data_IF_423801940953
#
_entry.id   IF_423801940953
#
_cell.length_a   1.000
_cell.length_b   1.000
_cell.length_c   1.000
_cell.angle_alpha   90.00
_cell.angle_beta   90.00
_cell.angle_gamma   90.00
#
_symmetry.space_group_name_H-M   'P 1'
#
loop_
_entity.id
_entity.type
_entity.pdbx_description
1 polymer ?
#
# COMPACT_ATOMS: atom_id res chain seq x y z
N UNK A 1 -11.30 19.58 8.15
CA UNK A 1 -11.68 17.80 8.46
C UNK A 1 -12.83 17.62 7.14
N UNK A 2 -12.61 16.75 6.56
CA UNK A 2 -13.72 16.20 5.31
C UNK A 2 -14.57 15.05 5.79
N UNK A 3 -13.73 14.33 7.00
CA UNK A 3 -14.75 13.66 7.37
C UNK A 3 -13.88 12.77 8.83
N UNK A 4 -14.78 12.60 9.59
CA UNK A 4 -14.04 11.89 10.91
C UNK A 4 -14.48 10.74 11.49
N UNK A 5 -15.65 10.22 10.83
CA UNK A 5 -16.21 8.46 11.16
C UNK A 5 -16.95 8.10 9.98
N UNK A 6 -17.13 6.78 10.33
CA UNK A 6 -18.41 6.53 9.46
C UNK A 6 -19.80 5.96 10.62
N UNK A 7 -20.45 5.41 9.91
CA UNK A 7 -22.00 5.14 10.93
C UNK A 7 -21.64 5.14 11.97
N UNK A 8 -21.65 6.43 12.50
CA UNK A 8 -21.98 6.93 14.26
C UNK A 8 -20.41 6.53 15.18
N UNK A 9 -19.49 6.19 14.21
CA UNK A 9 -17.81 5.54 14.58
C UNK A 9 -17.21 6.15 14.14
N UNK A 10 -15.59 6.65 15.25
CA UNK A 10 -14.87 7.30 14.59
C UNK A 10 -14.15 6.30 13.87
N UNK A 11 -13.32 7.14 12.82
CA UNK A 11 -11.97 6.53 11.63
C UNK A 11 -11.59 5.31 12.68
N UNK A 12 -10.71 4.32 12.39
CA UNK A 12 -9.54 3.73 13.26
C UNK A 12 -8.36 5.03 13.20
N UNK A 13 -7.27 4.75 11.85
CA UNK A 13 -6.46 5.74 11.42
C UNK A 13 -5.89 5.42 10.03
N UNK A 14 -7.16 6.59 9.26
CA UNK A 14 -6.98 7.14 7.81
C UNK A 14 -5.28 7.07 7.73
N UNK A 15 -4.88 5.95 6.49
CA UNK A 15 -3.80 6.14 6.44
C UNK A 15 -2.72 6.69 4.97
N UNK A 16 -3.25 6.17 3.90
CA UNK A 16 -2.79 6.23 2.47
C UNK A 16 -4.33 7.05 1.95
N UNK A 17 -4.02 8.14 0.85
CA UNK A 17 -5.29 8.77 0.13
C UNK A 17 -4.96 8.88 -1.66
N UNK A 18 -5.45 8.40 -2.48
CA UNK A 18 -5.59 8.83 -3.60
C UNK A 18 -7.01 9.81 -4.33
N UNK A 19 -6.51 10.61 -5.15
CA UNK A 19 -7.73 11.34 -5.95
C UNK A 19 -8.26 10.45 -7.30
N UNK A 20 -9.39 10.46 -7.39
CA UNK A 20 -9.82 10.41 -8.84
C UNK A 20 -10.11 10.84 -9.59
N UNK A 21 -10.16 11.34 -10.83
CA UNK A 21 -10.21 12.57 -11.63
C UNK A 21 -12.15 13.48 -11.37
N UNK A 22 -13.33 12.57 -11.16
CA UNK A 22 -13.64 13.02 -10.83
C UNK A 22 -14.27 13.96 -9.47
N UNK A 23 -13.08 13.98 -8.94
CA UNK A 23 -12.45 15.02 -7.57
C UNK A 23 -12.83 14.06 -6.77
N UNK A 24 -13.32 13.12 -6.59
CA UNK A 24 -13.45 12.09 -5.40
C UNK A 24 -12.29 11.70 -4.35
N UNK A 25 -11.79 11.61 -3.08
CA UNK A 25 -10.88 11.70 -2.15
C UNK A 25 -11.34 9.62 -2.08
N UNK A 26 -10.33 8.90 -2.29
CA UNK A 26 -10.34 7.15 -2.27
C UNK A 26 -9.27 7.15 -0.90
N UNK A 27 -9.43 6.54 0.30
CA UNK A 27 -8.86 6.66 1.48
C UNK A 27 -8.87 5.25 1.76
N UNK A 28 -7.65 4.79 2.93
CA UNK A 28 -7.38 3.81 3.52
C UNK A 28 -7.77 4.23 4.96
N UNK A 29 -8.35 3.04 5.66
CA UNK A 29 -8.69 3.31 7.03
C UNK A 29 -8.16 2.64 8.42
N UNK A 30 -6.88 1.66 8.08
CA UNK A 30 -6.36 0.48 8.83
C UNK A 30 -5.95 1.03 10.05
N UNK A 31 -6.19 -0.11 11.22
CA UNK A 31 -5.95 0.18 12.58
C UNK A 31 -4.95 0.56 13.37
N UNK A 32 -3.31 0.81 12.38
CA UNK A 32 -2.84 1.33 12.96
C UNK A 32 -2.30 2.50 13.84
N UNK A 33 -3.22 3.62 13.85
CA UNK A 33 -3.30 4.54 14.71
C UNK A 33 -3.69 4.40 15.92
N UNK A 34 -4.50 3.29 16.30
CA UNK A 34 -5.34 3.21 17.17
C UNK A 34 -4.66 1.86 17.85
N UNK A 35 -4.35 1.10 17.48
CA UNK A 35 -3.90 -0.17 18.05
C UNK A 35 -2.41 0.00 18.67
N UNK A 36 -1.28 0.30 18.52
CA UNK A 36 -0.19 0.06 18.35
C UNK A 36 0.38 1.32 19.79
N UNK A 37 1.55 0.88 20.68
CA UNK A 37 2.21 1.87 21.20
C UNK A 37 3.38 2.68 20.65
N UNK A 38 3.54 2.03 19.21
CA UNK A 38 4.29 2.83 18.46
C UNK A 38 3.75 3.94 17.74
N UNK A 39 3.29 2.97 16.72
CA UNK A 39 2.71 3.72 15.52
C UNK A 39 0.57 3.86 15.82
N UNK A 40 1.18 5.53 15.86
CA UNK A 40 -0.66 5.41 16.59
C UNK A 40 -0.57 5.10 18.32
N UNK A 41 0.45 4.96 19.03
CA UNK A 41 0.30 4.84 20.15
C UNK A 41 -0.88 4.09 20.69
N UNK A 42 -0.32 3.27 21.15
CA UNK A 42 -1.57 2.68 21.94
C UNK A 42 -0.94 3.82 23.31
N UNK A 43 -1.38 4.86 23.71
CA UNK A 43 -0.82 5.49 24.99
C UNK A 43 -2.19 5.24 25.97
N UNK A 44 -1.86 5.06 26.79
CA UNK A 44 -3.09 5.13 27.66
C UNK A 44 -4.59 5.12 27.19
N UNK A 45 -4.83 5.79 25.76
CA UNK A 45 -6.13 6.11 25.19
C UNK A 45 -6.33 5.28 24.34
N UNK A 46 -5.44 4.63 24.13
CA UNK A 46 -5.39 3.35 22.77
C UNK A 46 -6.50 1.93 23.11
N UNK A 47 -6.55 2.06 21.91
CA UNK A 47 -7.58 0.48 21.68
C UNK A 47 -6.81 -0.55 21.78
N UNK A 48 -7.31 -1.91 22.18
CA UNK A 48 -6.72 -2.79 21.87
C UNK A 48 -7.40 -3.52 20.96
N UNK A 49 -8.40 -3.08 20.21
CA UNK A 49 -9.57 -3.21 18.78
C UNK A 49 -9.77 -2.05 17.97
N UNK A 50 -9.75 -2.02 16.34
CA UNK A 50 -9.87 -1.21 16.32
C UNK A 50 -11.22 -0.81 16.48
N UNK A 51 -11.59 0.28 16.01
CA UNK A 51 -12.99 1.15 16.58
C UNK A 51 -14.32 0.72 15.21
N UNK A 52 -13.90 0.53 14.46
CA UNK A 52 -14.47 -0.07 13.37
C UNK A 52 -14.14 -0.83 12.53
N UNK A 53 -14.60 -2.45 11.52
CA UNK A 53 -13.61 -2.75 10.98
C UNK A 53 -12.95 -2.41 9.72
N UNK A 54 -11.24 -2.41 9.52
CA UNK A 54 -10.61 -1.80 8.77
C UNK A 54 -11.63 -1.95 7.33
N UNK A 55 -11.28 -0.70 6.37
CA UNK A 55 -11.81 -0.90 5.36
C UNK A 55 -11.00 0.83 4.33
N UNK A 56 -12.00 0.30 2.99
CA UNK A 56 -11.44 1.41 2.01
C UNK A 56 -12.83 2.41 1.53
N UNK A 57 -12.33 3.71 2.02
CA UNK A 57 -13.84 4.69 1.88
C UNK A 57 -13.46 5.65 0.52
N UNK A 58 -14.36 6.22 0.35
CA UNK A 58 -14.30 7.22 -1.10
C UNK A 58 -15.43 8.64 -0.29
N UNK A 59 -14.64 9.34 -0.45
CA UNK A 59 -15.54 10.66 -0.77
C UNK A 59 -15.77 11.54 -1.64
N UNK A 60 -16.81 11.82 -2.27
CA UNK A 60 -17.34 12.16 -2.93
C UNK A 60 -17.25 14.02 -3.28
N UNK A 61 -16.45 14.22 -4.29
CA UNK A 61 -16.09 15.55 -4.28
C UNK A 61 -17.02 16.87 -4.46
N UNK A 62 -18.37 16.34 -5.13
CA UNK A 62 -19.29 17.36 -5.44
C UNK A 62 -20.54 17.53 -3.72
N UNK A 63 -20.83 16.85 -3.50
CA UNK A 63 -21.84 15.82 -2.50
C UNK A 63 -20.95 15.94 -1.20
N UNK A 64 -19.73 16.07 -0.58
CA UNK A 64 -19.35 15.51 0.14
C UNK A 64 -19.61 14.44 1.09
N UNK A 65 -20.03 13.45 0.29
CA UNK A 65 -21.27 12.14 0.46
C UNK A 65 -19.66 11.16 1.17
N UNK A 66 -19.39 10.32 2.28
CA UNK A 66 -18.72 9.41 2.25
C UNK A 66 -19.23 8.22 2.18
N UNK A 67 -18.64 7.27 1.79
CA UNK A 67 -19.46 6.11 1.56
C UNK A 67 -18.08 4.70 1.67
N UNK A 68 -18.28 3.78 2.16
CA UNK A 68 -17.60 2.83 2.51
C UNK A 68 -17.10 1.59 1.42
N UNK A 69 -16.61 1.74 0.65
CA UNK A 69 -16.74 0.97 -0.78
C UNK A 69 -16.29 -0.35 -0.09
N UNK A 70 -15.60 -0.65 0.53
CA UNK A 70 -14.86 -2.47 0.71
C UNK A 70 -14.27 -2.72 2.03
N UNK A 71 -14.92 -3.63 2.70
CA UNK A 71 -14.28 -4.26 3.86
C UNK A 71 -13.60 -5.20 3.39
N UNK A 72 -13.55 -5.93 2.09
CA UNK A 72 -13.03 -7.05 2.25
C UNK A 72 -11.07 -7.49 1.99
N UNK A 73 -10.71 -6.89 2.88
CA UNK A 73 -9.00 -6.60 3.27
C UNK A 73 -8.86 -6.79 4.73
N UNK A 74 -7.47 -7.17 4.81
CA UNK A 74 -7.82 -7.37 6.49
C UNK A 74 -7.03 -5.66 7.13
N UNK A 75 -6.01 -5.01 6.44
CA UNK A 75 -5.48 -4.40 6.77
C UNK A 75 -4.99 -3.04 5.59
N UNK A 76 -5.86 -2.26 5.08
CA UNK A 76 -5.44 -1.78 3.54
C UNK A 76 -4.78 -0.25 4.20
N UNK A 77 -3.45 -0.23 3.60
CA UNK A 77 -2.37 0.65 3.22
C UNK A 77 -2.27 1.62 2.38
N UNK A 78 -0.84 1.49 1.60
CA UNK A 78 -0.75 2.09 0.40
C UNK A 78 -1.90 2.37 -0.95
N UNK A 79 -2.55 2.95 -1.46
CA UNK A 79 -3.56 2.20 -2.41
C UNK A 79 -3.07 3.27 -3.56
N UNK A 80 -3.56 2.50 -5.15
CA UNK A 80 -3.27 3.51 -6.23
C UNK A 80 -4.28 2.71 -7.20
N UNK A 81 -4.53 3.97 -8.16
CA UNK A 81 -5.08 3.67 -9.43
C UNK A 81 -4.51 3.11 -10.31
N UNK A 82 -4.78 2.05 -11.48
CA UNK A 82 -4.32 2.20 -12.61
C UNK A 82 -4.64 3.05 -13.68
N UNK A 83 -3.37 3.11 -14.26
CA UNK A 83 -3.75 4.83 -15.45
C UNK A 83 -4.85 5.10 -16.26
N UNK A 84 -6.00 4.15 -16.01
CA UNK A 84 -7.50 4.50 -16.91
C UNK A 84 -8.37 4.41 -15.89
N UNK A 85 -7.80 4.41 -14.58
CA UNK A 85 -8.51 4.58 -13.20
C UNK A 85 -9.49 3.26 -13.30
N UNK A 86 -9.72 1.97 -13.99
CA UNK A 86 -10.90 1.20 -14.02
C UNK A 86 -10.14 0.02 -13.01
N UNK A 87 -8.66 0.06 -12.42
CA UNK A 87 -8.43 -0.59 -11.18
C UNK A 87 -8.11 0.29 -10.12
N UNK A 88 -8.53 -0.58 -9.20
CA UNK A 88 -7.72 -0.29 -7.76
C UNK A 88 -6.85 -0.69 -7.29
N UNK A 89 -5.43 -0.86 -6.60
CA UNK A 89 -4.74 -1.56 -6.24
C UNK A 89 -4.39 -1.43 -4.70
N UNK A 90 -4.54 -1.77 -3.62
CA UNK A 90 -3.92 -1.69 -2.17
C UNK A 90 -3.09 -2.76 -1.74
N UNK A 91 -2.79 -2.00 -0.78
CA UNK A 91 -1.54 -3.09 -0.13
C UNK A 91 -1.91 -3.69 1.02
N UNK A 92 -2.21 -5.00 1.45
CA UNK A 92 -2.75 -5.32 2.77
C UNK A 92 -1.71 -5.87 3.70
N UNK A 93 -1.67 -5.11 4.74
CA UNK A 93 -0.83 -5.52 5.72
C UNK A 93 -1.29 -6.18 6.51
N UNK A 94 -2.54 -6.80 6.89
CA UNK A 94 -2.95 -7.51 7.89
C UNK A 94 -2.14 -8.92 8.61
N UNK A 95 -1.16 -9.36 7.82
CA UNK A 95 -0.42 -10.12 7.95
C UNK A 95 0.67 -9.58 9.64
N UNK A 96 0.40 -8.62 9.91
CA UNK A 96 1.18 -8.03 10.61
C UNK A 96 0.18 -7.91 12.12
N UNK A 97 -0.70 -8.43 12.20
CA UNK A 97 -2.42 -8.33 13.54
C UNK A 97 -2.88 -9.88 13.40
N UNK A 98 -2.86 -10.12 11.76
CA UNK A 98 -4.37 -11.11 11.77
C UNK A 98 -3.34 -12.53 11.18
N UNK A 99 -3.37 -13.57 11.39
CA UNK A 99 -2.40 -14.56 11.47
C UNK A 99 -2.87 -15.29 10.18
N UNK A 100 -4.39 -14.83 9.55
CA UNK A 100 -5.08 -15.87 8.42
C UNK A 100 -4.77 -14.73 7.22
N UNK A 101 -4.23 -13.64 7.69
CA UNK A 101 -3.98 -12.47 6.39
C UNK A 101 -2.80 -12.58 5.73
N UNK A 102 -2.79 -12.97 4.39
CA UNK A 102 -1.67 -13.07 3.46
C UNK A 102 -0.53 -11.57 3.44
N UNK A 103 0.79 -11.77 3.20
CA UNK A 103 1.25 -10.32 2.76
C UNK A 103 1.08 -10.60 1.09
N UNK A 104 0.33 -9.47 0.86
CA UNK A 104 -0.19 -9.10 -0.65
C UNK A 104 -0.55 -7.87 -1.11
N UNK A 105 -0.68 -7.47 -2.29
CA UNK A 105 -1.13 -6.33 -3.07
C UNK A 105 -2.39 -7.14 -3.78
N UNK A 106 -3.58 -6.29 -2.91
CA UNK A 106 -4.84 -6.62 -3.49
C UNK A 106 -5.48 -5.63 -4.75
N UNK A 107 -6.21 -6.19 -5.77
CA UNK A 107 -6.92 -5.52 -6.43
C UNK A 107 -8.38 -5.51 -6.86
N UNK A 108 -9.04 -4.42 -7.28
CA UNK A 108 -10.44 -4.57 -7.36
C UNK A 108 -10.72 -3.84 -9.39
N UNK A 109 -11.87 -3.87 -9.43
CA UNK A 109 -12.33 -3.42 -10.95
C UNK A 109 -13.14 -2.01 -9.65
N UNK A 110 -12.17 -0.69 -10.69
CA UNK A 110 -13.18 0.72 -10.14
C UNK A 110 -14.68 0.49 -10.97
N UNK A 111 -16.22 0.51 -10.80
CA UNK A 111 -17.23 0.55 -11.48
C UNK A 111 -17.80 1.58 -11.50
N UNK A 112 -18.22 2.78 -12.18
CA UNK A 112 -18.44 3.99 -12.70
C UNK A 112 -17.47 5.09 -12.04
N UNK A 113 -16.61 4.90 -11.33
CA UNK A 113 -15.73 5.78 -10.52
C UNK A 113 -16.17 5.74 -8.99
N UNK A 114 -17.40 5.11 -8.63
CA UNK A 114 -17.68 4.96 -7.33
C UNK A 114 -17.87 4.01 -6.62
N UNK A 115 -17.81 2.54 -7.37
CA UNK A 115 -17.92 1.41 -6.40
C UNK A 115 -16.65 0.17 -6.76
N UNK A 116 -16.50 -1.00 -5.92
CA UNK A 116 -15.37 -1.86 -6.08
C UNK A 116 -16.41 -3.14 -6.34
N UNK A 117 -15.35 -4.01 -7.43
CA UNK A 117 -15.88 -5.34 -7.67
C UNK A 117 -14.85 -6.07 -8.39
N UNK A 118 -15.02 -7.70 -7.90
CA UNK A 118 -14.18 -8.76 -8.32
C UNK A 118 -13.06 -8.21 -7.51
N UNK A 119 -12.87 -8.10 -6.48
CA UNK A 119 -11.65 -8.02 -5.83
C UNK A 119 -11.05 -9.40 -5.53
N UNK A 120 -9.71 -9.48 -5.43
CA UNK A 120 -8.81 -10.62 -5.54
C UNK A 120 -6.95 -10.38 -5.61
N UNK A 121 -6.52 -11.47 -5.00
CA UNK A 121 -5.02 -11.14 -4.85
C UNK A 121 -4.89 -10.63 -6.41
N UNK A 122 -3.75 -9.64 -6.31
CA UNK A 122 -2.97 -9.08 -7.96
C UNK A 122 -1.74 -9.96 -7.64
N UNK A 123 -0.48 -9.52 -6.47
CA UNK A 123 0.17 -10.29 -6.38
C UNK A 123 0.85 -10.52 -4.66
N UNK A 124 1.67 -11.65 -4.78
CA UNK A 124 2.18 -11.96 -3.43
C UNK A 124 3.60 -11.18 -3.24
N UNK A 125 3.90 -10.41 -1.98
CA UNK A 125 5.16 -10.07 -1.19
C UNK A 125 6.45 -11.34 -1.37
N UNK A 126 5.93 -12.61 -1.46
CA UNK A 126 6.85 -13.42 -1.55
C UNK A 126 8.16 -13.12 -2.63
N UNK A 127 9.43 -13.51 -2.03
CA UNK A 127 11.00 -13.16 -3.07
C UNK A 127 11.02 -14.63 -2.32
N UNK A 128 11.97 -15.04 -3.59
CA UNK A 128 12.96 -16.06 -3.34
C UNK A 128 14.30 -15.73 -3.31
N UNK A 129 14.76 -15.82 -2.36
CA UNK A 129 16.51 -15.34 -2.31
C UNK A 129 17.33 -16.32 -2.13
N UNK A 130 18.50 -16.19 -1.86
CA UNK A 130 20.00 -17.39 -1.29
C UNK A 130 20.58 -16.49 -0.56
N UNK A 131 20.62 -17.50 0.58
CA UNK A 131 20.89 -17.39 1.85
C UNK A 131 22.14 -18.15 2.21
N UNK A 132 22.84 -17.87 3.05
CA UNK A 132 24.08 -18.96 3.26
C UNK A 132 23.43 -19.58 4.73
N UNK A 133 24.10 -20.78 4.91
CA UNK A 133 23.85 -21.05 6.45
C UNK A 133 25.04 -20.49 7.01
N UNK A 134 25.06 -21.12 8.59
CA UNK A 134 26.79 -21.24 9.46
C UNK A 134 27.55 -22.21 9.30
N UNK A 135 27.31 -22.52 8.28
CA UNK A 135 28.24 -23.50 7.46
C UNK A 135 28.94 -23.56 5.85
N UNK A 136 28.44 -21.94 5.67
CA UNK A 136 28.40 -22.00 4.21
C UNK A 136 28.28 -22.36 3.13
N UNK A 137 26.98 -22.76 2.98
CA UNK A 137 26.11 -23.70 2.25
C UNK A 137 25.24 -22.86 1.64
N UNK A 138 24.79 -22.08 0.51
CA UNK A 138 23.63 -21.70 0.06
C UNK A 138 22.57 -22.65 -0.31
N UNK A 139 21.36 -22.13 0.50
CA UNK A 139 20.62 -22.17 0.55
C UNK A 139 19.36 -21.52 -0.13
N UNK A 140 18.24 -22.02 -0.86
CA UNK A 140 16.86 -20.90 -1.25
C UNK A 140 15.78 -21.16 -0.18
N UNK A 141 15.60 -19.87 -0.24
CA UNK A 141 14.49 -19.15 1.02
C UNK A 141 13.67 -18.28 0.56
N UNK A 142 12.44 -18.77 1.06
CA UNK A 142 11.08 -18.02 0.52
C UNK A 142 11.21 -16.68 1.65
N UNK A 143 11.51 -15.55 1.58
CA UNK A 143 11.02 -14.49 2.49
C UNK A 143 10.10 -13.56 1.80
N UNK A 144 9.05 -13.09 2.75
CA UNK A 144 7.55 -12.04 2.59
C UNK A 144 7.93 -10.78 3.56
N UNK A 145 8.04 -9.91 2.65
CA UNK A 145 8.15 -8.49 4.11
C UNK A 145 6.35 -8.51 3.33
N UNK A 146 6.58 -7.17 3.64
CA UNK A 146 4.99 -6.16 3.83
C UNK A 146 5.05 -5.16 2.80
N UNK A 147 3.79 -4.97 1.87
CA UNK A 147 4.09 -3.53 1.24
C UNK A 147 3.72 -2.40 2.03
N UNK A 148 3.37 -1.79 1.77
CA UNK A 148 3.57 -0.52 2.47
C UNK A 148 2.95 0.52 1.47
N UNK A 149 3.84 1.92 1.35
CA UNK A 149 2.79 2.97 -0.04
C UNK A 149 3.44 2.18 -1.37
N UNK A 150 1.78 2.40 -2.20
CA UNK A 150 2.26 2.15 -3.60
C UNK A 150 1.84 3.37 -4.82
N UNK A 151 2.50 3.01 -5.97
CA UNK A 151 2.17 3.71 -6.66
C UNK A 151 2.31 3.36 -8.13
N UNK A 152 1.36 3.21 -9.28
CA UNK A 152 0.81 3.06 -10.41
C UNK A 152 1.80 4.17 -11.25
N UNK A 153 2.76 3.14 -12.45
CA UNK A 153 3.41 4.46 -13.70
C UNK A 153 2.43 4.38 -14.42
N UNK A 154 3.09 4.88 -15.99
CA UNK A 154 2.32 5.08 -16.74
C UNK A 154 2.11 4.01 -18.00
N UNK A 155 2.87 2.65 -17.36
CA UNK A 155 2.56 1.56 -18.27
C UNK A 155 1.73 0.66 -17.41
N UNK A 156 1.33 0.95 -15.93
CA UNK A 156 0.73 0.17 -15.19
C UNK A 156 1.23 -0.69 -14.25
N UNK A 157 2.74 -0.41 -14.19
CA UNK A 157 3.41 -0.92 -12.83
C UNK A 157 3.17 -1.09 -11.83
N UNK A 158 3.17 -1.70 -10.97
CA UNK A 158 3.02 -1.04 -9.74
C UNK A 158 4.02 -1.33 -8.80
N UNK A 159 4.01 0.03 -8.12
CA UNK A 159 5.95 0.66 -7.89
C UNK A 159 5.42 0.18 -6.31
N UNK A 160 6.01 -0.58 -5.35
CA UNK A 160 5.55 -0.95 -3.67
C UNK A 160 6.52 -1.12 -2.82
N UNK A 161 6.59 0.08 -2.46
CA UNK A 161 7.73 0.36 -1.17
C UNK A 161 7.57 -1.36 -0.13
N UNK A 162 8.54 -1.52 0.53
CA UNK A 162 8.31 -2.71 0.65
C UNK A 162 9.79 -3.15 2.12
N UNK A 163 9.37 -4.20 3.20
CA UNK A 163 10.79 -4.16 4.32
C UNK A 163 10.19 -5.16 5.05
N UNK A 164 10.31 -5.36 6.10
CA UNK A 164 10.31 -5.80 7.55
C UNK A 164 11.19 -7.53 7.37
N UNK A 165 11.80 -7.61 6.48
CA UNK A 165 12.79 -8.93 6.22
C UNK A 165 13.98 -8.92 6.64
N UNK A 166 14.28 -7.68 6.30
CA UNK A 166 16.12 -7.85 6.55
C UNK A 166 16.72 -7.77 5.04
N UNK A 167 18.04 -7.91 4.57
CA UNK A 167 19.08 -7.21 3.99
C UNK A 167 18.72 -8.05 2.57
N UNK A 168 18.59 -7.10 1.11
CA UNK A 168 18.46 -7.80 0.46
C UNK A 168 16.80 -7.87 -0.12
N UNK A 169 16.38 -7.10 1.05
CA UNK A 169 14.42 -7.57 0.70
C UNK A 169 13.69 -5.94 0.63
N UNK A 170 14.43 -5.39 1.42
CA UNK A 170 13.97 -3.68 1.87
C UNK A 170 14.55 -3.13 1.11
N UNK A 171 13.17 -1.77 0.36
CA UNK A 171 13.19 -1.19 -0.59
C UNK A 171 12.23 -1.10 -1.48
N UNK A 172 12.17 -0.94 -2.94
CA UNK A 172 10.94 -1.05 -3.74
C UNK A 172 10.60 -2.26 -4.75
N UNK A 173 9.19 -2.91 -4.65
CA UNK A 173 9.42 -3.80 -5.68
C UNK A 173 8.64 -3.33 -6.58
N UNK A 174 8.93 -4.07 -8.30
CA UNK A 174 7.60 -3.30 -9.27
C UNK A 174 7.41 -4.57 -9.70
N UNK A 175 5.81 -4.88 -9.92
CA UNK A 175 5.32 -5.81 -10.53
C UNK A 175 4.43 -5.03 -11.60
N UNK A 176 4.44 -6.06 -12.66
CA UNK A 176 4.03 -5.59 -14.06
C UNK A 176 2.12 -5.77 -13.99
N UNK A 177 1.21 -5.28 -14.53
CA UNK A 177 -0.26 -5.23 -14.40
C UNK A 177 -1.30 -6.36 -14.66
N UNK A 178 -0.01 -7.25 -15.52
CA UNK A 178 -0.68 -8.36 -16.52
C UNK A 178 -1.27 -9.44 -15.58
N UNK A 179 -0.12 -10.07 -14.65
CA UNK A 179 -0.35 -10.81 -14.02
C UNK A 179 0.78 -10.68 -12.65
N UNK A 180 1.01 -9.41 -11.76
CA UNK A 180 1.56 -9.31 -10.82
C UNK A 180 2.49 -9.94 -10.72
N UNK A 181 3.65 -10.22 -11.74
CA UNK A 181 4.90 -10.79 -11.64
C UNK A 181 5.90 -9.36 -11.63
N UNK A 182 6.83 -10.01 -9.83
CA UNK A 182 8.07 -9.05 -10.08
C UNK A 182 8.73 -8.67 -11.16
N UNK A 183 9.19 -7.39 -11.80
CA UNK A 183 9.99 -7.41 -12.80
C UNK A 183 10.93 -6.63 -12.96
N UNK A 184 11.13 -5.98 -11.08
CA UNK A 184 12.21 -5.32 -10.38
C UNK A 184 11.92 -5.11 -9.18
N UNK A 185 13.56 -4.70 -8.57
CA UNK A 185 13.56 -4.35 -7.14
C UNK A 185 14.76 -2.80 -7.50
N UNK A 186 14.49 -1.88 -6.35
CA UNK A 186 15.27 -1.16 -5.78
C UNK A 186 15.28 -1.38 -3.90
N UNK A 187 16.58 -2.36 -4.30
CA UNK A 187 17.26 -2.28 -2.95
C UNK A 187 17.64 -0.86 -2.44
N UNK A 188 17.26 -1.02 -0.74
CA UNK A 188 17.67 0.03 0.20
C UNK A 188 18.02 -0.53 1.26
N UNK A 189 19.12 0.32 2.04
CA UNK A 189 19.54 -0.21 3.25
C UNK A 189 19.16 -0.28 4.42
N UNK A 190 17.83 0.37 4.50
CA UNK A 190 16.70 0.13 5.52
C UNK A 190 15.06 0.01 5.40
N UNK A 191 13.99 0.10 5.74
CA UNK A 191 12.84 -0.10 5.20
C UNK A 191 12.30 0.89 4.51
N UNK A 192 11.30 0.60 3.18
CA UNK A 192 10.99 1.49 2.55
C UNK A 192 9.59 1.82 2.91
N UNK A 193 8.99 3.18 3.42
CA UNK A 193 7.83 3.00 3.93
C UNK A 193 6.90 3.84 2.88
N UNK A 194 7.03 4.63 1.84
CA UNK A 194 6.49 5.39 1.14
C UNK A 194 7.32 5.65 -0.64
N UNK A 195 6.41 5.05 -1.99
CA UNK A 195 7.40 6.14 -2.95
C UNK A 195 6.37 7.23 -3.80
N UNK A 196 6.54 8.20 -4.66
CA UNK A 196 6.45 8.95 -4.85
C UNK A 196 7.03 9.55 -6.34
N UNK A 197 6.14 9.67 -7.56
CA UNK A 197 6.83 10.09 -9.18
C UNK A 197 6.98 11.47 -8.68
N UNK A 198 7.55 11.95 -9.13
CA UNK A 198 7.56 13.46 -8.97
C UNK A 198 9.09 13.89 -9.82
N UNK A 199 9.18 15.64 -9.56
CA UNK A 199 10.29 16.12 -10.54
C UNK A 199 9.62 16.18 -12.01
N UNK A 200 9.90 17.50 -12.55
CA UNK A 200 9.52 18.44 -13.60
C UNK A 200 9.40 16.66 -14.83
N UNK A 201 10.03 15.80 -14.93
CA UNK A 201 9.53 15.21 -16.08
C UNK A 201 9.10 13.61 -15.37
N UNK A 202 8.23 13.86 -13.62
CA UNK A 202 7.58 13.19 -13.29
C UNK A 202 8.37 11.37 -13.43
N UNK A 203 9.46 11.62 -13.45
CA UNK A 203 10.52 10.07 -13.60
C UNK A 203 11.25 10.13 -12.88
N UNK A 204 11.39 10.83 -11.65
CA UNK A 204 11.74 10.76 -10.33
C UNK A 204 11.41 10.12 -9.32
N UNK A 205 11.51 8.76 -8.47
CA UNK A 205 11.24 8.39 -7.76
C UNK A 205 11.48 9.15 -6.93
N UNK A 206 10.79 9.22 -5.35
CA UNK A 206 11.52 9.57 -4.09
C UNK A 206 10.74 8.35 -3.39
N UNK A 207 11.55 8.15 -2.54
CA UNK A 207 11.48 6.87 -1.49
C UNK A 207 12.03 7.22 -0.45
N UNK A 208 10.53 7.39 0.50
CA UNK A 208 11.10 7.40 2.55
C UNK A 208 11.13 6.28 3.05
N UNK A 209 12.36 6.45 3.66
CA UNK A 209 12.70 5.03 4.06
C UNK A 209 12.92 5.55 5.43
N UNK A 210 13.20 4.21 6.67
CA UNK A 210 13.19 4.77 8.48
C UNK A 210 13.71 5.88 8.71
N UNK A 211 15.05 6.00 8.28
CA UNK A 211 15.54 7.69 8.27
C UNK A 211 15.85 8.23 7.43
N UNK A 212 15.85 8.09 6.17
CA UNK A 212 16.13 8.74 4.98
C UNK A 212 15.39 9.38 4.25
N UNK A 213 15.65 9.84 2.97
CA UNK A 213 15.30 10.15 1.73
C UNK A 213 15.99 9.78 0.41
N UNK A 214 15.51 8.84 -0.06
CA UNK A 214 16.40 8.38 -1.58
C UNK A 214 15.23 9.07 -2.60
N UNK A 215 16.17 9.25 -3.91
CA UNK A 215 15.83 9.89 -4.75
C UNK A 215 16.37 8.60 -6.13
N UNK A 216 16.02 8.33 -7.04
CA UNK A 216 16.35 8.11 -8.30
C UNK A 216 15.71 8.46 -9.71
N UNK A 217 16.27 8.80 -10.67
CA UNK A 217 15.80 8.57 -12.16
C UNK A 217 15.51 7.20 -12.88
N UNK A 218 14.25 7.01 -13.16
CA UNK A 218 14.01 5.83 -13.79
C UNK A 218 13.03 6.22 -15.41
N UNK A 219 13.24 5.13 -16.03
CA UNK A 219 12.69 5.43 -17.30
C UNK A 219 11.31 5.73 -17.67
N UNK A 220 10.63 5.30 -16.73
CA UNK A 220 8.97 5.61 -16.57
C UNK A 220 8.53 6.87 -16.30
N UNK A 221 7.11 7.23 -16.09
CA UNK A 221 6.79 8.03 -15.21
C UNK A 221 5.57 7.90 -14.44
N UNK A 222 5.22 8.33 -13.55
CA UNK A 222 4.57 8.41 -12.39
C UNK A 222 3.33 8.35 -13.66
N UNK A 223 1.76 7.47 -13.04
CA UNK A 223 0.48 7.62 -13.57
C UNK A 223 -0.12 8.47 -13.57
N UNK A 224 -0.25 9.31 -12.52
CA UNK A 224 -0.87 10.03 -12.03
C UNK A 224 0.06 11.36 -11.27
N UNK A 225 -0.48 12.38 -11.32
CA UNK A 225 -0.07 13.35 -10.51
C UNK A 225 -0.25 13.31 -8.71
N UNK A 226 0.36 12.92 -7.71
CA UNK A 226 0.19 12.38 -6.33
C UNK A 226 0.26 13.58 -5.55
#
# INVERSE_FOLDING_TARGET
>A
VLADGHGGKPFNAPNDAVVHPDGAIWFTDPGYGSLMNYEGHRAKTGSVQPHQKEAIYRIDAKTGKLTKVTEDIFKPNGLCFSPDYKKLYVADTGASHYAEAKKEIKVWDVVNGVSLQNGKTFTSMDLEMEEVDENGQKQKVTKAGMADGIRCDEDGNIWSSAGWVGDGYAGVHVFEPKDGKRIGQILLPEICSNVCFGGTKRNRLFMTASQSLYAVSVETKGAHIS
#
